data_IF_933647532388
#
_entry.id   IF_933647532388
#
_cell.length_a   1.000
_cell.length_b   1.000
_cell.length_c   1.000
_cell.angle_alpha   90.00
_cell.angle_beta   90.00
_cell.angle_gamma   90.00
#
_symmetry.space_group_name_H-M   'P 1'
#
loop_
_entity.id
_entity.type
_entity.pdbx_description
1 polymer ?
#
# COMPACT_ATOMS: atom_id res chain seq x y z
N UNK A 1 -1.61 18.84 -11.66
CA UNK A 1 -2.18 17.48 -12.33
C UNK A 1 -2.59 16.61 -10.64
N UNK A 2 -3.16 16.06 -10.88
CA UNK A 2 -3.44 14.93 -10.07
C UNK A 2 -2.78 14.14 -9.25
N UNK A 3 -2.47 13.40 -8.42
CA UNK A 3 -1.63 12.06 -7.74
C UNK A 3 -2.47 11.29 -7.46
N UNK A 4 -2.86 9.69 -7.95
CA UNK A 4 -2.70 8.57 -6.96
C UNK A 4 -1.84 7.97 -5.97
N UNK A 5 -2.57 7.40 -4.95
CA UNK A 5 -1.20 6.69 -4.59
C UNK A 5 -2.46 5.59 -4.03
N UNK A 6 -1.23 4.23 -4.38
CA UNK A 6 -2.04 2.97 -4.16
C UNK A 6 -1.22 2.35 -2.81
N UNK A 7 -2.35 2.57 -1.42
CA UNK A 7 -1.83 1.52 -0.05
C UNK A 7 -2.22 0.31 -0.31
N UNK A 8 -0.87 -0.62 -0.21
CA UNK A 8 -1.07 -1.74 0.08
C UNK A 8 -0.74 -2.37 1.39
N UNK A 9 -0.61 -1.46 2.57
CA UNK A 9 0.06 -1.63 3.91
C UNK A 9 -0.24 -1.04 4.91
N UNK A 10 0.62 -0.32 5.87
CA UNK A 10 0.03 0.22 6.66
C UNK A 10 -0.41 1.69 7.33
N UNK A 11 -0.17 1.94 5.80
CA UNK A 11 -1.01 3.47 5.00
C UNK A 11 -2.77 2.89 4.39
N UNK A 12 -2.81 1.86 4.82
CA UNK A 12 -4.80 1.48 4.68
C UNK A 12 -5.30 2.13 5.79
N UNK A 13 -4.37 1.77 7.23
CA UNK A 13 -5.20 2.72 8.33
C UNK A 13 -5.35 4.05 7.85
N UNK A 14 -6.92 4.76 7.30
CA UNK A 14 -7.33 5.56 7.80
C UNK A 14 -7.39 6.74 8.32
N UNK A 15 -7.45 6.50 9.99
CA UNK A 15 -7.07 7.22 10.69
C UNK A 15 -5.77 8.07 10.74
N UNK A 16 -4.53 6.78 10.73
CA UNK A 16 -3.27 7.12 10.56
C UNK A 16 -3.05 8.18 9.45
N UNK A 17 -3.51 7.67 7.95
CA UNK A 17 -3.44 8.81 7.12
C UNK A 17 -3.93 9.74 7.17
N UNK A 18 -5.33 10.10 7.48
CA UNK A 18 -5.92 11.13 8.11
C UNK A 18 -4.63 12.39 9.08
N UNK A 19 -4.58 11.55 9.98
CA UNK A 19 -3.32 12.34 10.70
C UNK A 19 -2.24 12.89 10.20
N UNK A 20 -1.53 12.08 9.16
CA UNK A 20 -0.43 12.02 8.69
C UNK A 20 -0.54 12.79 7.36
N UNK A 21 -1.53 12.88 6.57
CA UNK A 21 -1.87 13.07 5.20
C UNK A 21 -3.37 14.11 5.40
N UNK A 22 -3.47 15.40 5.83
CA UNK A 22 -5.08 15.38 5.91
C UNK A 22 -6.05 15.90 5.10
N UNK A 23 -5.01 16.18 3.83
CA UNK A 23 -5.88 16.76 2.48
C UNK A 23 -6.02 15.48 1.51
N UNK A 24 -5.53 14.53 1.94
CA UNK A 24 -5.83 12.94 1.25
C UNK A 24 -7.04 12.73 1.48
N UNK A 25 -7.50 12.19 -0.03
CA UNK A 25 -8.55 11.79 0.31
C UNK A 25 -8.66 10.34 -0.45
N UNK A 26 -9.41 9.26 0.13
CA UNK A 26 -10.44 8.17 -0.48
C UNK A 26 -10.97 8.14 -1.73
N UNK A 27 -10.44 7.66 -2.51
CA UNK A 27 -10.91 7.19 -3.80
C UNK A 27 -11.58 6.40 -3.88
N UNK A 28 -11.27 5.19 -3.90
CA UNK A 28 -11.64 3.34 -3.82
C UNK A 28 -10.58 2.62 -3.57
N UNK A 29 -10.71 1.57 -4.11
CA UNK A 29 -9.69 0.03 -3.90
C UNK A 29 -9.45 0.13 -5.44
N UNK A 30 -8.59 -0.53 -5.07
CA UNK A 30 -8.03 -1.01 -7.04
C UNK A 30 -7.25 -2.28 -6.63
N UNK A 31 -6.84 -2.87 -8.05
CA UNK A 31 -6.31 -4.62 -7.52
C UNK A 31 -4.99 -4.21 -8.68
N UNK A 32 -4.07 -4.32 -8.28
CA UNK A 32 -2.24 -4.77 -8.65
C UNK A 32 -2.11 -6.17 -9.20
N UNK A 33 -2.63 -6.60 -10.37
CA UNK A 33 -2.19 -7.73 -11.70
C UNK A 33 -0.78 -7.80 -11.67
N UNK A 34 -0.32 -9.05 -11.09
CA UNK A 34 0.97 -9.83 -11.41
C UNK A 34 1.93 -9.10 -10.35
N UNK A 35 1.64 -8.77 -9.04
CA UNK A 35 2.52 -8.58 -7.98
C UNK A 35 2.30 -9.54 -7.24
N UNK A 36 2.71 -9.71 -6.13
CA UNK A 36 2.25 -10.26 -4.79
C UNK A 36 2.98 -9.69 -3.73
N UNK A 37 1.88 -9.68 -2.52
CA UNK A 37 2.76 -8.73 -1.46
C UNK A 37 3.10 -9.93 -0.39
N UNK A 38 4.19 -8.99 0.19
CA UNK A 38 5.35 -9.70 1.21
C UNK A 38 5.59 -9.19 1.81
N UNK A 39 5.73 -9.78 3.75
CA UNK A 39 5.77 -9.48 4.28
C UNK A 39 7.58 -9.93 4.87
N UNK A 40 8.37 -8.56 4.84
CA UNK A 40 9.93 -8.93 4.82
C UNK A 40 10.01 -8.28 6.77
N UNK A 41 11.43 -9.04 6.50
CA UNK A 41 12.34 -8.40 7.79
C UNK A 41 13.16 -7.26 7.71
N UNK A 42 13.56 -6.27 8.42
CA UNK A 42 14.29 -5.59 8.43
C UNK A 42 15.13 -5.79 10.56
N UNK A 43 16.58 -4.65 9.90
CA UNK A 43 16.82 -4.65 11.73
C UNK A 43 16.31 -4.24 12.56
N UNK A 44 14.63 -3.69 11.96
CA UNK A 44 14.40 -2.81 13.19
C UNK A 44 12.90 -3.10 13.46
N UNK A 45 12.24 -3.96 12.24
CA UNK A 45 10.71 -4.87 12.95
C UNK A 45 10.85 -5.36 11.24
N UNK A 46 9.47 -5.30 11.17
CA UNK A 46 9.25 -5.89 9.57
C UNK A 46 8.34 -4.93 8.80
N UNK A 47 8.27 -5.47 7.82
CA UNK A 47 7.53 -4.29 6.40
C UNK A 47 6.85 -5.37 5.68
N UNK A 48 5.71 -4.14 4.32
CA UNK A 48 5.06 -4.75 3.77
C UNK A 48 5.64 -4.25 2.44
N UNK A 49 6.33 -5.51 0.79
CA UNK A 49 6.38 -4.66 0.06
C UNK A 49 5.73 -5.95 -0.94
N UNK A 50 5.49 -5.37 -2.35
CA UNK A 50 5.23 -5.94 -3.46
C UNK A 50 6.39 -6.49 -4.46
N UNK A 51 6.39 -7.35 -5.08
CA UNK A 51 6.90 -7.65 -5.98
C UNK A 51 6.60 -8.42 -6.97
N UNK A 52 6.68 -8.41 -8.74
CA UNK A 52 6.11 -8.85 -9.97
C UNK A 52 6.12 -10.38 -9.38
N UNK A 53 4.93 -11.01 -9.98
CA UNK A 53 4.92 -12.07 -9.68
C UNK A 53 3.72 -12.77 -10.64
N UNK A 54 3.66 -13.27 -11.50
CA UNK A 54 2.92 -13.36 -12.75
C UNK A 54 1.86 -14.42 -12.21
N UNK A 55 0.09 -13.85 -12.70
CA UNK A 55 -0.20 -15.02 -11.86
C UNK A 55 -1.05 -14.83 -10.00
N UNK A 56 -0.23 -13.55 -9.59
CA UNK A 56 -0.59 -13.36 -8.50
C UNK A 56 -1.30 -11.64 -7.94
N UNK A 57 -2.55 -11.28 -7.57
CA UNK A 57 -2.97 -10.00 -7.60
C UNK A 57 -2.39 -9.14 -6.13
N UNK A 58 -2.16 -8.16 -6.13
CA UNK A 58 -2.41 -7.94 -4.76
C UNK A 58 -3.40 -6.58 -4.69
#
# INVERSE_FOLDING_TARGET
>A
MKKFYLAYGSNLNVKQMQFRCPDARIVGTAEIPNYQLLFKGSKTGSYLTIEPKQGCTV
#
